data_IF_656990406024
#
_entry.id   IF_656990406024
#
_cell.length_a   1.000
_cell.length_b   1.000
_cell.length_c   1.000
_cell.angle_alpha   90.00
_cell.angle_beta   90.00
_cell.angle_gamma   90.00
#
_symmetry.space_group_name_H-M   'P 1'
#
loop_
_entity.id
_entity.type
_entity.pdbx_description
1 polymer ?
#
# COMPACT_ATOMS: atom_id res chain seq x y z
N UNK A 1 3.93 -14.86 -12.49
CA UNK A 1 3.17 -14.31 -11.45
C UNK A 1 3.65 -13.62 -10.37
N UNK A 2 4.10 -12.66 -10.29
CA UNK A 2 4.49 -12.45 -8.93
C UNK A 2 3.69 -11.66 -7.98
N UNK A 3 3.32 -12.72 -6.90
CA UNK A 3 2.17 -12.34 -5.88
C UNK A 3 2.99 -10.89 -4.78
N UNK A 4 2.31 -9.99 -4.75
CA UNK A 4 2.50 -9.31 -3.95
C UNK A 4 1.91 -9.44 -2.64
N UNK A 5 2.82 -9.51 -1.34
CA UNK A 5 1.97 -9.80 -0.35
C UNK A 5 2.64 -8.60 0.58
N UNK A 6 1.30 -7.86 1.01
CA UNK A 6 1.09 -6.78 2.06
C UNK A 6 1.83 -7.28 3.29
N UNK A 7 2.08 -6.76 3.92
CA UNK A 7 2.40 -6.94 5.56
C UNK A 7 3.16 -5.85 6.40
N UNK A 8 2.64 -5.58 7.79
CA UNK A 8 3.25 -4.78 8.80
C UNK A 8 4.47 -5.64 9.34
N UNK A 9 5.61 -4.38 9.51
CA UNK A 9 6.89 -4.59 10.17
C UNK A 9 6.53 -4.20 11.29
N UNK A 10 6.79 -5.47 12.53
CA UNK A 10 7.30 -5.14 13.89
C UNK A 10 8.00 -5.58 14.48
N UNK A 11 8.38 -5.04 15.70
CA UNK A 11 9.60 -5.14 16.51
C UNK A 11 8.91 -6.18 16.85
N UNK A 12 10.74 -7.39 17.17
CA UNK A 12 10.49 -8.25 18.12
C UNK A 12 12.05 -8.28 18.82
N UNK A 13 11.92 -8.56 19.82
CA UNK A 13 13.28 -8.24 20.51
C UNK A 13 14.08 -6.98 19.71
N UNK A 14 15.64 -7.08 19.45
CA UNK A 14 16.25 -5.91 18.73
C UNK A 14 15.84 -5.69 17.59
N UNK A 15 15.04 -6.41 16.92
CA UNK A 15 15.09 -6.45 15.11
C UNK A 15 13.44 -6.48 14.67
N UNK A 16 13.57 -5.70 13.62
CA UNK A 16 12.34 -5.87 12.86
C UNK A 16 11.77 -6.87 11.96
N UNK A 17 11.27 -7.52 11.85
CA UNK A 17 10.38 -8.57 11.57
C UNK A 17 9.25 -7.99 10.19
N UNK A 18 9.08 -8.47 9.67
CA UNK A 18 8.28 -9.02 8.37
C UNK A 18 7.17 -9.71 8.17
N UNK A 19 6.01 -10.19 8.99
CA UNK A 19 5.47 -11.06 9.63
C UNK A 19 4.35 -11.90 8.20
N UNK A 20 4.45 -13.17 7.87
CA UNK A 20 4.14 -13.48 6.21
C UNK A 20 2.72 -14.17 6.92
N UNK A 21 1.37 -13.38 6.27
CA UNK A 21 0.10 -14.21 6.59
C UNK A 21 0.47 -15.69 6.55
N UNK A 22 -0.18 -16.29 6.96
CA UNK A 22 -0.53 -17.88 7.23
C UNK A 22 -0.82 -18.64 5.29
N UNK A 23 -2.11 -17.96 5.07
CA UNK A 23 -2.92 -18.54 4.00
C UNK A 23 -1.22 -18.09 2.83
N UNK A 24 -0.01 -17.07 2.52
CA UNK A 24 0.90 -16.86 1.86
C UNK A 24 1.40 -18.62 2.02
N UNK A 25 1.94 -18.78 3.15
CA UNK A 25 2.60 -20.14 3.58
C UNK A 25 2.10 -21.04 3.21
N UNK A 26 0.64 -21.42 3.60
CA UNK A 26 0.22 -22.23 2.65
C UNK A 26 0.50 -22.81 1.40
N UNK A 27 -0.01 -21.83 0.73
CA UNK A 27 -0.24 -21.58 -0.79
C UNK A 27 1.38 -21.61 -1.34
N UNK A 28 2.27 -21.46 -0.74
CA UNK A 28 4.07 -21.30 -1.44
C UNK A 28 4.64 -22.25 -0.56
N UNK A 29 3.77 -23.01 0.13
CA UNK A 29 4.35 -23.97 1.48
C UNK A 29 5.76 -24.34 2.10
N UNK A 30 6.03 -22.95 2.07
CA UNK A 30 6.74 -22.07 2.92
C UNK A 30 7.14 -22.99 4.55
N UNK A 31 8.83 -23.07 4.97
CA UNK A 31 8.73 -23.98 5.42
C UNK A 31 9.64 -22.72 6.66
N UNK A 32 9.48 -22.93 8.03
CA UNK A 32 10.12 -22.21 8.56
C UNK A 32 11.89 -22.73 8.59
N UNK A 33 12.26 -21.66 8.88
CA UNK A 33 13.88 -21.30 8.67
C UNK A 33 14.09 -21.28 7.34
N UNK A 34 13.37 -21.81 6.49
CA UNK A 34 13.70 -21.28 4.90
C UNK A 34 14.17 -19.85 4.45
N UNK A 35 15.32 -19.63 4.25
CA UNK A 35 15.45 -18.19 3.72
C UNK A 35 15.16 -18.25 2.21
N UNK A 36 14.41 -16.80 2.48
CA UNK A 36 13.36 -16.51 1.41
C UNK A 36 14.47 -14.65 0.96
N UNK A 37 14.03 -13.95 -0.28
CA UNK A 37 14.16 -13.52 -0.88
C UNK A 37 13.05 -12.31 -0.20
N UNK A 38 13.48 -10.92 0.05
CA UNK A 38 11.97 -9.91 -0.02
C UNK A 38 12.54 -8.96 -0.94
N UNK A 39 11.94 -8.67 -1.41
CA UNK A 39 11.53 -7.02 -2.48
C UNK A 39 10.90 -6.01 -1.76
N UNK A 40 11.42 -5.25 -1.57
CA UNK A 40 10.47 -4.06 -0.91
C UNK A 40 10.23 -2.99 -1.83
N UNK A 41 9.47 -2.79 -2.41
CA UNK A 41 8.51 -1.74 -3.28
C UNK A 41 8.55 -0.98 -2.38
N UNK A 42 9.01 0.63 -2.66
CA UNK A 42 8.41 1.85 -2.42
C UNK A 42 7.37 2.23 -2.92
N UNK A 43 6.25 2.31 -1.82
CA UNK A 43 4.70 2.79 -2.32
C UNK A 43 4.44 3.42 -2.80
N UNK A 44 5.45 5.66 -2.17
CA UNK A 44 5.37 6.51 -2.49
C UNK A 44 5.23 6.86 -3.87
N UNK A 45 6.12 5.64 -4.66
CA UNK A 45 6.08 5.65 -6.47
C UNK A 45 4.26 5.59 -6.47
N UNK A 46 3.46 5.07 -6.70
CA UNK A 46 2.26 4.22 -6.64
C UNK A 46 1.05 5.00 -6.40
N UNK A 47 1.39 5.84 -5.23
CA UNK A 47 0.78 6.94 -3.99
C UNK A 47 0.97 8.11 -5.27
N UNK A 48 2.06 8.34 -5.39
CA UNK A 48 2.76 9.58 -6.24
C UNK A 48 2.01 9.74 -7.97
N UNK A 49 1.78 8.44 -8.27
CA UNK A 49 1.05 8.02 -9.71
C UNK A 49 -0.36 8.31 -9.81
N UNK A 50 -0.57 8.03 -8.54
CA UNK A 50 -2.27 7.99 -8.29
C UNK A 50 -2.70 9.69 -8.15
N UNK A 51 -2.10 10.58 -7.21
CA UNK A 51 -2.23 11.77 -7.06
C UNK A 51 -1.53 12.69 -8.08
N UNK A 52 -0.42 12.36 -8.84
CA UNK A 52 -0.48 13.17 -9.97
C UNK A 52 -1.26 12.39 -11.35
N UNK A 53 -1.95 11.81 -11.49
CA UNK A 53 -3.14 11.42 -12.24
C UNK A 53 -4.29 12.50 -12.34
N UNK A 54 -4.65 12.71 -11.41
CA UNK A 54 -5.72 13.93 -11.04
C UNK A 54 -5.02 14.85 -11.65
N UNK A 55 -3.93 15.50 -11.60
CA UNK A 55 -3.28 16.62 -11.48
C UNK A 55 -3.15 16.63 -13.77
N UNK A 56 -2.14 15.28 -13.59
CA UNK A 56 -2.23 15.29 -15.65
C UNK A 56 -3.41 15.27 -16.16
N UNK A 57 -4.47 14.81 -16.39
CA UNK A 57 -5.90 15.06 -16.73
C UNK A 57 -6.43 16.06 -16.41
N UNK A 58 -5.84 17.62 -16.42
CA UNK A 58 -6.01 18.80 -16.27
C UNK A 58 -7.62 19.06 -15.54
N UNK A 59 -7.66 17.76 -14.88
CA UNK A 59 -8.90 18.14 -13.51
C UNK A 59 -8.34 19.06 -12.60
N UNK A 60 -9.00 20.73 -12.63
CA UNK A 60 -8.76 21.51 -11.13
C UNK A 60 -9.47 20.48 -10.39
N UNK A 61 -9.23 20.68 -9.08
CA UNK A 61 -10.14 19.91 -7.43
C UNK A 61 -10.70 20.62 -7.76
N UNK A 62 -12.25 20.06 -7.55
CA UNK A 62 -13.72 20.36 -7.53
C UNK A 62 -13.94 20.75 -5.96
N UNK A 63 -13.32 21.82 -5.52
CA UNK A 63 -14.21 22.71 -4.63
C UNK A 63 -15.08 23.17 -4.13
N UNK A 64 -16.18 22.31 -3.70
CA UNK A 64 -17.65 23.00 -3.99
C UNK A 64 -17.60 24.41 -2.96
N UNK A 65 -17.42 25.24 -3.16
CA UNK A 65 -17.85 26.71 -2.75
C UNK A 65 -19.43 26.28 -2.66
N UNK A 66 -19.79 26.08 -1.25
CA UNK A 66 -21.06 26.24 -0.89
C UNK A 66 -21.79 27.89 -0.90
N UNK A 67 -21.62 28.17 -1.63
CA UNK A 67 -22.76 29.11 -2.12
C UNK A 67 -24.32 28.89 -1.69
N UNK A 68 -24.47 29.80 -0.27
CA UNK A 68 -25.59 29.15 0.65
C UNK A 68 -26.48 30.22 0.37
N UNK A 69 -27.25 29.59 -0.81
CA UNK A 69 -28.48 30.19 -1.30
C UNK A 69 -29.53 29.23 -1.28
N UNK A 70 -30.14 28.91 -0.25
CA UNK A 70 -31.19 28.59 0.37
C UNK A 70 -32.64 29.46 0.47
N UNK A 71 -32.82 30.45 -0.26
CA UNK A 71 -34.10 31.08 0.08
C UNK A 71 -35.24 30.56 0.52
N UNK A 72 -35.94 30.58 1.52
CA UNK A 72 -37.20 29.82 1.76
C UNK A 72 -38.05 30.39 1.10
#
# INVERSE_FOLDING_TARGET
>A
MSDIIETKITKIGNSLWALIPKEAVRKKKLKEGQQIKISIINSDRQRALKETFGLFKGGKEFKREDHGDREF
#
